data_IF_116536976430
#
_entry.id   IF_116536976430
#
_cell.length_a   1.000
_cell.length_b   1.000
_cell.length_c   1.000
_cell.angle_alpha   90.00
_cell.angle_beta   90.00
_cell.angle_gamma   90.00
#
_symmetry.space_group_name_H-M   'P 1'
#
loop_
_entity.id
_entity.type
_entity.pdbx_description
1 polymer ?
#
# COMPACT_ATOMS: atom_id res chain seq x y z
N UNK A 1 -6.02 18.28 -16.49
CA UNK A 1 -5.87 17.22 -15.46
C UNK A 1 -6.28 17.38 -13.95
N UNK A 2 -6.99 16.27 -13.68
CA UNK A 2 -8.01 16.05 -12.60
C UNK A 2 -7.37 16.50 -11.01
N UNK A 3 -7.80 17.25 -10.32
CA UNK A 3 -6.88 17.42 -8.57
C UNK A 3 -6.82 15.90 -8.48
N UNK A 4 -5.40 15.40 -7.77
CA UNK A 4 -5.42 14.37 -7.12
C UNK A 4 -5.87 14.81 -5.68
N UNK A 5 -6.93 13.61 -5.25
CA UNK A 5 -8.09 13.67 -4.59
C UNK A 5 -7.58 12.65 -3.13
N UNK A 6 -7.60 11.88 -3.81
CA UNK A 6 -7.12 10.21 -2.86
C UNK A 6 -5.52 9.61 -2.99
N UNK A 7 -5.49 9.32 -2.46
CA UNK A 7 -3.68 8.53 -2.16
C UNK A 7 -3.99 7.22 -1.60
N UNK A 8 -3.16 6.12 -1.65
CA UNK A 8 -3.16 4.93 -1.14
C UNK A 8 -1.17 5.21 -0.83
N UNK A 9 -1.32 4.62 0.52
CA UNK A 9 -0.06 4.23 1.18
C UNK A 9 -0.24 2.73 1.44
N UNK A 10 1.06 2.28 1.45
CA UNK A 10 1.08 0.91 1.79
C UNK A 10 3.08 0.68 2.20
N UNK A 11 3.10 -0.21 2.99
CA UNK A 11 4.50 -0.91 2.93
C UNK A 11 4.57 -2.13 2.97
N UNK A 12 5.77 -2.79 2.16
CA UNK A 12 5.96 -3.98 1.93
C UNK A 12 7.05 -4.86 2.22
N UNK A 13 7.11 -6.34 2.53
CA UNK A 13 8.73 -6.52 2.61
C UNK A 13 8.88 -6.59 3.85
N UNK A 14 10.08 -6.83 4.53
CA UNK A 14 10.64 -6.43 5.81
C UNK A 14 10.56 -5.47 6.31
N UNK A 15 10.33 -4.83 7.71
CA UNK A 15 10.27 -3.84 8.54
C UNK A 15 11.51 -2.75 8.40
N UNK A 16 12.16 -1.95 8.72
CA UNK A 16 13.18 -1.27 8.52
C UNK A 16 12.75 -0.18 8.50
N UNK A 17 13.91 0.76 9.79
CA UNK A 17 13.66 1.84 10.18
C UNK A 17 13.52 2.85 9.10
N UNK A 18 12.53 3.82 9.78
CA UNK A 18 12.06 5.05 8.96
C UNK A 18 10.90 4.86 7.86
N UNK A 19 10.05 3.69 8.10
CA UNK A 19 9.08 3.53 7.16
C UNK A 19 7.79 4.44 7.65
N UNK A 20 7.63 4.80 8.99
CA UNK A 20 6.75 5.92 9.44
C UNK A 20 7.34 7.00 9.19
N UNK A 21 8.21 7.63 8.60
CA UNK A 21 8.72 8.62 8.65
C UNK A 21 8.51 9.10 6.83
N UNK A 22 8.41 8.14 6.28
CA UNK A 22 7.66 8.07 5.11
C UNK A 22 6.22 7.99 4.75
N UNK A 23 5.60 7.47 5.68
CA UNK A 23 4.28 7.62 5.83
C UNK A 23 3.83 8.84 5.91
N UNK A 24 4.30 9.45 7.03
CA UNK A 24 4.35 10.78 7.91
C UNK A 24 4.68 11.88 6.76
N UNK A 25 5.58 11.69 5.69
CA UNK A 25 5.63 12.48 4.79
C UNK A 25 5.09 13.02 3.29
N UNK A 26 4.62 11.69 3.24
CA UNK A 26 3.55 11.59 1.64
C UNK A 26 2.28 11.98 2.55
N UNK A 27 1.85 11.56 3.35
CA UNK A 27 0.34 11.77 4.19
C UNK A 27 -0.23 13.07 4.61
N UNK A 28 1.35 13.92 5.49
CA UNK A 28 1.28 15.21 5.68
C UNK A 28 0.82 15.65 4.89
N UNK A 29 1.93 15.92 3.33
CA UNK A 29 2.01 16.46 2.33
C UNK A 29 0.85 16.57 1.52
N UNK A 30 0.18 15.54 1.27
CA UNK A 30 -1.11 15.18 0.41
C UNK A 30 -1.91 15.73 1.24
N UNK A 31 -2.15 15.64 2.36
CA UNK A 31 -3.37 16.73 3.28
C UNK A 31 -3.24 18.10 3.27
N UNK A 32 -1.71 18.59 3.00
CA UNK A 32 -1.64 19.96 3.93
C UNK A 32 -1.75 20.67 2.90
N UNK A 33 -0.64 19.92 1.27
CA UNK A 33 -0.15 21.47 0.49
C UNK A 33 -1.85 20.49 -0.56
N UNK A 34 -2.00 19.80 -0.71
CA UNK A 34 -2.80 19.43 -1.77
C UNK A 34 -4.34 19.06 -1.59
N UNK A 35 -4.69 19.01 -0.40
CA UNK A 35 -5.94 18.43 0.47
C UNK A 35 -6.27 17.12 -0.17
N UNK A 36 -5.66 16.64 0.08
CA UNK A 36 -5.99 15.31 -0.52
C UNK A 36 -6.33 14.39 0.54
N UNK A 37 -7.00 13.36 0.47
CA UNK A 37 -7.09 11.94 1.35
C UNK A 37 -6.26 11.15 1.37
N UNK A 38 -6.06 10.80 2.72
CA UNK A 38 -4.83 9.70 2.37
C UNK A 38 -5.25 7.99 3.22
N UNK A 39 -5.31 7.63 2.05
CA UNK A 39 -6.00 5.54 2.47
C UNK A 39 -4.76 5.06 2.64
N UNK A 40 -4.81 4.45 4.19
CA UNK A 40 -3.82 3.55 4.81
C UNK A 40 -4.03 2.12 3.95
N UNK A 41 -3.15 1.74 3.55
CA UNK A 41 -3.64 -0.15 2.85
C UNK A 41 -2.69 -0.95 3.80
N UNK A 42 -3.65 -1.23 4.45
CA UNK A 42 -2.93 -2.43 6.00
C UNK A 42 -2.11 -3.66 5.41
N UNK A 43 -0.79 -3.67 6.05
CA UNK A 43 -0.12 -5.14 5.75
C UNK A 43 0.44 -5.28 4.32
N UNK A 44 0.29 -4.24 3.36
CA UNK A 44 1.04 -4.00 2.62
C UNK A 44 0.10 -4.64 1.23
N UNK A 45 0.82 -5.31 -0.02
CA UNK A 45 -0.41 -5.51 -0.77
C UNK A 45 -1.29 -6.93 -0.87
N UNK A 46 -1.21 -7.33 0.65
CA UNK A 46 -1.93 -8.24 1.24
C UNK A 46 -3.42 -8.15 1.37
N UNK A 47 -3.70 -7.00 2.56
CA UNK A 47 -4.62 -6.07 2.49
C UNK A 47 -4.84 -4.93 1.60
N UNK A 48 -3.77 -5.38 0.13
CA UNK A 48 -4.84 -4.54 -1.04
C UNK A 48 -5.62 -5.48 -1.59
N UNK A 49 -4.97 -7.17 -2.00
CA UNK A 49 -6.22 -7.79 -2.20
C UNK A 49 -7.24 -7.95 -1.14
N UNK A 50 -7.24 -8.38 0.26
CA UNK A 50 -8.56 -8.40 0.68
C UNK A 50 -9.57 -7.47 0.90
N UNK A 51 -8.82 -6.36 0.55
CA UNK A 51 -9.31 -5.18 0.91
C UNK A 51 -9.48 -4.40 2.25
N UNK A 52 -8.26 -4.48 3.09
CA UNK A 52 -8.21 -3.68 4.39
C UNK A 52 -7.39 -2.55 3.98
N UNK A 53 -8.44 -1.82 4.74
CA UNK A 53 -7.67 -0.37 4.13
C UNK A 53 -8.91 0.78 5.61
N UNK A 54 -7.87 1.89 5.68
CA UNK A 54 -8.48 3.22 6.32
C UNK A 54 -8.34 4.45 6.08
N UNK A 55 -8.71 5.32 6.26
CA UNK A 55 -8.16 6.76 5.97
C UNK A 55 -7.65 7.13 7.36
N UNK A 56 -6.61 7.44 6.70
CA UNK A 56 -4.81 7.78 7.44
C UNK A 56 -5.61 9.33 8.16
N UNK A 57 -5.77 9.91 9.38
CA UNK A 57 -5.86 11.18 10.23
C UNK A 57 -4.39 11.83 10.51
N UNK A 58 -4.55 13.05 10.22
CA UNK A 58 -3.72 14.06 10.84
C UNK A 58 -3.12 13.69 11.70
N UNK A 59 -3.81 12.88 12.72
CA UNK A 59 -3.09 13.15 14.25
C UNK A 59 -2.60 11.20 13.93
N UNK A 60 -3.01 10.53 13.51
CA UNK A 60 -2.81 9.28 12.98
C UNK A 60 -0.99 9.21 12.97
N UNK A 61 -0.41 10.31 11.87
CA UNK A 61 1.02 10.65 11.78
C UNK A 61 2.05 11.42 12.17
N UNK A 62 0.96 11.78 13.43
CA UNK A 62 1.99 13.14 14.35
C UNK A 62 2.42 12.03 15.78
N UNK A 63 3.57 12.01 15.67
CA UNK A 63 3.99 11.26 16.45
C UNK A 63 5.26 10.09 16.46
N UNK A 64 5.09 9.70 15.33
CA UNK A 64 5.35 8.52 14.46
C UNK A 64 6.99 8.42 14.23
N UNK A 65 7.02 9.69 14.07
CA UNK A 65 8.92 9.10 13.68
C UNK A 65 9.37 8.86 14.15
N UNK A 66 9.82 8.79 15.89
CA UNK A 66 10.71 8.01 16.66
C UNK A 66 9.64 6.61 16.97
N UNK A 67 9.11 5.81 15.99
CA UNK A 67 8.49 4.77 16.32
C UNK A 67 9.29 4.24 15.38
N UNK A 68 9.74 2.66 15.78
CA UNK A 68 10.38 1.69 15.11
C UNK A 68 8.60 0.75 14.43
N UNK A 69 8.64 -0.29 13.25
CA UNK A 69 7.71 -0.49 12.51
C UNK A 69 7.25 0.51 11.80
N UNK A 70 6.10 0.11 11.14
CA UNK A 70 5.32 0.60 10.06
C UNK A 70 3.58 1.26 10.82
N UNK A 71 3.25 1.92 10.66
CA UNK A 71 1.81 2.06 11.68
C UNK A 71 1.09 1.12 11.00
N UNK A 72 1.20 0.71 9.22
CA UNK A 72 0.53 0.44 8.70
C UNK A 72 0.61 -1.30 8.50
N UNK A 73 1.56 -1.90 9.23
CA UNK A 73 1.77 -2.99 9.13
C UNK A 73 2.47 -3.66 7.98
N UNK A 74 3.10 -4.73 7.97
CA UNK A 74 3.97 -5.38 6.37
C UNK A 74 3.17 -6.90 6.48
N UNK A 75 3.11 -7.17 4.72
CA UNK A 75 3.50 -8.94 5.08
C UNK A 75 4.73 -9.13 3.69
N UNK A 76 4.67 -10.24 3.71
CA UNK A 76 5.65 -11.09 2.97
C UNK A 76 4.85 -11.78 1.74
N UNK A 77 3.40 -12.28 2.19
CA UNK A 77 2.58 -13.02 1.60
C UNK A 77 2.12 -12.67 0.69
N UNK A 78 1.53 -11.53 0.28
CA UNK A 78 0.61 -10.53 -0.18
C UNK A 78 0.88 -10.63 -1.78
N UNK A 79 1.92 -11.54 -2.21
CA UNK A 79 2.13 -10.60 -3.82
C UNK A 79 1.14 -11.00 -4.97
N UNK A 80 0.09 -9.82 -5.04
CA UNK A 80 -1.13 -10.26 -5.90
C UNK A 80 -1.01 -11.01 -7.14
N UNK A 81 0.21 -11.26 -7.89
CA UNK A 81 0.42 -12.43 -8.96
C UNK A 81 0.80 -13.54 -8.58
N UNK A 82 0.96 -13.84 -7.43
CA UNK A 82 1.37 -15.47 -6.94
C UNK A 82 0.88 -15.34 -5.71
N UNK A 83 -0.57 -14.90 -5.27
CA UNK A 83 -1.19 -14.96 -4.14
C UNK A 83 -1.53 -16.13 -3.59
N UNK A 84 -1.39 -16.72 -2.47
CA UNK A 84 -1.19 -17.58 -1.40
C UNK A 84 -2.92 -17.73 -0.99
N UNK A 85 -4.12 -18.47 -1.62
CA UNK A 85 -5.28 -18.96 -1.43
C UNK A 85 -5.43 -20.24 -0.58
N UNK A 86 -6.19 -20.51 0.61
CA UNK A 86 -6.12 -21.50 1.53
C UNK A 86 -7.60 -21.82 0.93
N UNK A 87 -7.74 -23.51 0.06
CA UNK A 87 -8.90 -24.18 0.28
C UNK A 87 -9.83 -24.77 1.23
N UNK A 88 -10.95 -24.63 0.84
CA UNK A 88 -11.95 -25.65 2.12
C UNK A 88 -11.10 -27.03 2.45
N UNK A 89 -10.03 -27.22 2.23
CA UNK A 89 -9.98 -28.45 2.58
C UNK A 89 -8.64 -28.23 3.40
N UNK A 90 -7.89 -27.17 3.74
CA UNK A 90 -6.52 -26.24 4.06
C UNK A 90 -5.34 -26.16 3.27
N UNK A 91 -5.91 -26.61 2.29
CA UNK A 91 -4.50 -27.02 1.06
C UNK A 91 -4.41 -25.39 0.86
N UNK A 92 -2.78 -24.60 0.31
CA UNK A 92 -2.41 -23.59 -0.44
C UNK A 92 -2.55 -23.75 -1.66
N UNK A 93 -3.42 -22.70 -2.73
CA UNK A 93 -3.29 -22.73 -4.32
C UNK A 93 -2.80 -21.72 -4.26
N UNK A 94 -2.00 -21.36 -5.19
CA UNK A 94 -1.38 -19.63 -5.78
C UNK A 94 -2.09 -19.12 -7.06
N UNK A 95 -2.61 -18.21 -7.14
CA UNK A 95 -3.29 -17.72 -7.47
C UNK A 95 -3.11 -16.60 -8.11
N UNK A 96 -3.34 -15.78 -9.35
CA UNK A 96 -3.49 -14.22 -9.27
C UNK A 96 -4.68 -13.42 -9.36
N UNK A 97 -4.15 -12.79 -8.14
CA UNK A 97 -5.30 -12.22 -7.87
C UNK A 97 -5.46 -10.39 -8.04
N UNK A 98 -4.38 -9.61 -9.12
CA UNK A 98 -4.24 -8.75 -9.42
C UNK A 98 -5.24 -7.97 -9.93
N UNK A 99 -6.04 -8.49 -10.48
CA UNK A 99 -7.62 -8.24 -10.88
C UNK A 99 -8.33 -7.74 -9.54
N UNK A 100 -8.38 -8.46 -8.12
CA UNK A 100 -8.68 -7.73 -7.50
C UNK A 100 -8.31 -6.45 -6.62
N UNK A 101 -6.65 -6.58 -6.62
CA UNK A 101 -6.42 -5.06 -6.53
C UNK A 101 -6.58 -4.26 -7.20
N UNK A 102 -7.01 -3.96 -8.81
CA UNK A 102 -7.56 -3.64 -9.71
C UNK A 102 -8.69 -2.73 -8.84
N UNK A 103 -9.96 -3.88 -8.96
CA UNK A 103 -11.06 -3.15 -8.24
C UNK A 103 -11.21 -2.65 -7.15
N UNK A 104 -10.01 -3.22 -6.22
CA UNK A 104 -10.21 -2.42 -4.44
C UNK A 104 -9.63 -1.01 -5.04
N UNK A 105 -8.34 -0.40 -5.94
CA UNK A 105 -7.81 0.61 -6.33
C UNK A 105 -9.02 1.54 -6.85
N UNK A 106 -10.10 1.02 -8.16
CA UNK A 106 -10.53 1.66 -8.30
C UNK A 106 -12.12 2.12 -7.67
N UNK A 107 -12.36 0.67 -6.90
CA UNK A 107 -13.59 1.14 -5.51
C UNK A 107 -13.56 2.51 -4.21
N UNK A 108 -11.91 2.13 -4.23
CA UNK A 108 -11.37 3.21 -2.73
C UNK A 108 -11.36 4.57 -3.87
N UNK A 109 -11.34 5.15 -4.76
CA UNK A 109 -10.96 5.90 -5.96
C UNK A 109 -9.78 6.41 -5.73
N UNK A 110 -8.44 5.45 -5.75
CA UNK A 110 -7.08 6.28 -5.92
C UNK A 110 -7.11 6.57 -6.91
N UNK A 111 -6.21 7.92 -6.93
CA UNK A 111 -5.39 8.40 -7.80
C UNK A 111 -4.14 7.65 -8.33
N UNK A 112 -3.52 6.96 -7.47
CA UNK A 112 -2.49 6.67 -6.56
C UNK A 112 -2.30 6.37 -5.51
N UNK A 113 -0.94 5.39 -5.66
CA UNK A 113 -0.56 4.74 -4.65
C UNK A 113 1.09 4.77 -4.09
N UNK A 114 1.22 4.88 -3.25
CA UNK A 114 2.65 4.94 -2.67
C UNK A 114 2.98 3.38 -2.18
N UNK A 115 3.72 2.93 -2.80
CA UNK A 115 4.35 1.79 -2.16
C UNK A 115 5.28 1.68 -2.26
N UNK A 116 6.20 1.26 -0.49
CA UNK A 116 7.18 1.44 0.37
C UNK A 116 7.71 0.08 0.56
N UNK A 117 8.74 -0.13 -0.16
CA UNK A 117 9.44 -1.06 0.42
C UNK A 117 11.01 -1.83 -0.19
N UNK A 118 11.28 -2.73 -0.33
CA UNK A 118 12.59 -3.24 -1.46
C UNK A 118 11.97 -4.05 -2.39
N UNK A 119 12.95 -4.75 -3.17
CA UNK A 119 13.19 -5.28 -4.71
C UNK A 119 11.68 -5.73 -4.88
N UNK A 120 11.02 -6.93 -3.92
CA UNK A 120 10.32 -7.37 -4.19
C UNK A 120 8.87 -6.54 -4.43
N UNK A 121 9.01 -5.60 -3.68
CA UNK A 121 7.52 -4.49 -3.34
C UNK A 121 7.67 -3.75 -4.69
N UNK A 122 8.70 -3.16 -5.30
CA UNK A 122 8.89 -2.94 -6.83
C UNK A 122 8.67 -3.05 -7.76
N UNK A 123 9.18 -4.48 -7.75
CA UNK A 123 8.58 -5.49 -8.90
C UNK A 123 6.94 -5.40 -9.40
N UNK A 124 6.41 -5.72 -8.09
CA UNK A 124 5.14 -5.66 -7.92
C UNK A 124 4.36 -4.64 -8.28
N UNK A 125 4.74 -3.20 -7.71
CA UNK A 125 4.36 -1.83 -8.02
C UNK A 125 4.57 -1.97 -9.69
N UNK A 126 5.70 -2.44 -10.35
CA UNK A 126 5.78 -2.26 -11.70
C UNK A 126 4.75 -2.67 -12.50
N UNK A 127 5.06 -4.29 -12.12
CA UNK A 127 3.23 -4.94 -12.49
C UNK A 127 1.84 -4.45 -12.53
N UNK A 128 1.52 -3.80 -11.43
CA UNK A 128 0.44 -3.09 -11.11
C UNK A 128 0.40 -1.76 -12.12
N UNK A 129 1.14 -1.19 -12.17
CA UNK A 129 2.01 -0.09 -13.24
C UNK A 129 1.21 -0.55 -14.81
N UNK A 130 1.99 -1.87 -14.85
CA UNK A 130 1.61 -1.97 -16.75
C UNK A 130 -0.24 -1.89 -16.57
N UNK A 131 -0.46 -2.50 -15.33
CA UNK A 131 -1.98 -2.91 -15.53
C UNK A 131 -3.03 -1.38 -15.44
N UNK A 132 -2.28 -0.34 -15.43
CA UNK A 132 -2.86 1.09 -15.54
C UNK A 132 -3.05 1.95 -14.14
N UNK A 133 -2.31 1.23 -12.98
CA UNK A 133 -2.25 1.65 -11.77
C UNK A 133 -1.42 2.74 -11.65
N UNK A 134 -1.69 4.29 -11.04
CA UNK A 134 -0.46 4.78 -10.50
C UNK A 134 0.59 4.89 -9.64
N UNK A 135 1.47 3.99 -9.85
CA UNK A 135 2.00 3.62 -8.68
C UNK A 135 3.56 4.40 -8.63
N UNK A 136 3.89 5.04 -7.20
CA UNK A 136 5.35 5.41 -6.81
C UNK A 136 5.72 4.74 -6.02
N UNK A 137 7.18 3.84 -6.38
CA UNK A 137 7.82 3.12 -5.82
C UNK A 137 8.24 3.82 -4.95
N UNK A 138 8.64 3.82 -3.27
CA UNK A 138 10.20 4.58 -2.56
C UNK A 138 10.44 3.08 -1.98
N UNK A 139 12.08 3.18 -2.34
CA UNK A 139 12.96 2.12 -2.55
C UNK A 139 12.93 2.37 -1.04
N UNK A 140 13.40 0.96 -0.25
CA UNK A 140 13.61 0.65 1.05
C UNK A 140 14.53 -0.55 0.63
N UNK A 141 16.09 0.00 1.16
CA UNK A 141 17.26 -1.13 1.51
C UNK A 141 17.08 -1.27 3.02
#
# INVERSE_FOLDING_TARGET
MGAFKRIGILTGGGDCPGLNAVIRAVAKTAMSKYNASVIGIEDGFEGFVEGRMHEITNKEVSGILPLGGTILGTSNKGDPFHYPEEDLEGNIQIMDESVRVVKNYRRWGLDAVVAIGGDGTMNIALKLSELGLNIVGVPKT
#
